data_IF_611112226002
#
_entry.id   IF_611112226002
#
_cell.length_a   1.000
_cell.length_b   1.000
_cell.length_c   1.000
_cell.angle_alpha   90.00
_cell.angle_beta   90.00
_cell.angle_gamma   90.00
#
_symmetry.space_group_name_H-M   'P 1'
#
loop_
_entity.id
_entity.type
_entity.pdbx_description
1 polymer ?
#
# COMPACT_ATOMS: atom_id res chain seq x y z
N UNK A 1 23.37 10.01 11.28
CA UNK A 1 22.53 9.34 12.39
C UNK A 1 22.56 7.72 11.84
N UNK A 2 22.35 7.41 12.89
CA UNK A 2 22.34 5.36 12.58
C UNK A 2 21.04 5.02 13.15
N UNK A 3 20.04 5.39 13.08
CA UNK A 3 18.89 5.23 12.89
C UNK A 3 18.25 4.55 11.58
N UNK A 4 17.45 3.17 11.85
CA UNK A 4 16.59 2.72 10.59
C UNK A 4 15.29 3.61 10.89
N UNK A 5 15.07 3.52 9.60
CA UNK A 5 13.57 4.80 9.65
C UNK A 5 13.45 4.24 8.03
N UNK A 6 11.83 4.39 7.72
CA UNK A 6 11.14 4.53 6.53
C UNK A 6 10.22 5.55 6.37
N UNK A 7 9.65 5.55 5.18
CA UNK A 7 8.66 6.41 4.96
C UNK A 7 7.03 5.57 4.37
N UNK A 8 6.55 5.86 4.86
CA UNK A 8 5.02 5.73 3.81
C UNK A 8 4.38 6.47 2.95
N UNK A 9 4.16 6.86 1.96
CA UNK A 9 3.17 8.00 1.10
C UNK A 9 2.15 7.30 0.35
N UNK A 10 0.72 7.85 0.83
CA UNK A 10 -0.53 7.71 0.28
C UNK A 10 -0.51 8.58 -0.90
N UNK A 11 -1.10 8.13 -1.82
CA UNK A 11 -1.02 9.05 -2.96
C UNK A 11 -2.74 9.41 -3.53
N UNK A 12 -2.82 10.47 -3.78
CA UNK A 12 -4.42 10.75 -4.00
C UNK A 12 -4.08 10.28 -5.56
N UNK A 13 -5.29 9.67 -5.72
CA UNK A 13 -6.01 9.97 -7.36
C UNK A 13 -6.95 10.11 -7.58
N UNK A 14 -7.02 10.58 -9.09
CA UNK A 14 -8.17 10.93 -9.74
C UNK A 14 -8.19 10.40 -11.05
N UNK A 15 -9.56 9.59 -11.89
CA UNK A 15 -9.30 9.70 -12.56
C UNK A 15 -10.67 10.70 -13.34
N UNK A 16 -10.30 11.01 -14.35
CA UNK A 16 -11.28 12.33 -15.41
C UNK A 16 -12.53 13.06 -14.41
N UNK A 17 -13.31 13.02 -15.38
CA UNK A 17 -14.86 13.55 -14.37
C UNK A 17 -15.90 12.17 -14.39
N UNK A 18 -15.56 11.32 -14.07
CA UNK A 18 -16.20 9.90 -13.68
C UNK A 18 -16.62 9.84 -12.21
N UNK A 19 -17.64 10.37 -12.24
CA UNK A 19 -17.99 10.03 -10.62
C UNK A 19 -18.30 8.33 -9.93
N UNK A 20 -18.90 7.80 -11.07
CA UNK A 20 -19.20 6.23 -10.64
C UNK A 20 -17.91 5.56 -10.74
N UNK A 21 -16.51 6.09 -10.34
CA UNK A 21 -15.21 5.27 -10.62
C UNK A 21 -15.07 4.88 -9.63
N UNK A 22 -14.89 3.15 -8.91
CA UNK A 22 -14.62 3.06 -7.15
C UNK A 22 -12.66 3.00 -7.69
N UNK A 23 -12.37 3.80 -6.38
CA UNK A 23 -11.49 4.31 -5.90
C UNK A 23 -10.78 3.11 -5.78
N UNK A 24 -11.04 1.93 -5.14
CA UNK A 24 -10.39 1.07 -4.64
C UNK A 24 -10.00 0.35 -5.90
N UNK A 25 -10.95 0.25 -6.84
CA UNK A 25 -10.48 -0.63 -8.43
C UNK A 25 -9.34 0.17 -8.88
N UNK A 26 -9.45 1.51 -9.12
CA UNK A 26 -8.53 2.48 -9.92
C UNK A 26 -7.38 2.60 -8.94
N UNK A 27 -7.28 2.34 -8.08
CA UNK A 27 -5.90 2.37 -7.30
C UNK A 27 -4.99 1.16 -7.15
N UNK A 28 -5.98 -0.23 -7.25
CA UNK A 28 -5.82 -1.54 -7.25
C UNK A 28 -4.85 -2.61 -9.02
N UNK A 29 -5.76 -1.31 -9.73
CA UNK A 29 -5.25 -1.67 -11.59
C UNK A 29 -4.25 -0.79 -11.40
N UNK A 30 -4.00 0.55 -11.28
CA UNK A 30 -2.76 1.32 -11.30
C UNK A 30 -1.76 0.76 -10.69
N UNK A 31 -1.91 0.01 -9.60
CA UNK A 31 -1.15 -0.97 -8.96
C UNK A 31 -0.17 -2.14 -9.94
N UNK A 32 -1.30 -3.04 -10.15
CA UNK A 32 -1.03 -4.26 -10.87
C UNK A 32 -0.15 -3.36 -12.82
N UNK A 33 -0.18 -2.25 -12.78
CA UNK A 33 0.93 -1.43 -14.00
C UNK A 33 2.15 -1.94 -13.58
N UNK A 34 2.70 -1.70 -12.29
CA UNK A 34 4.44 -1.92 -12.34
C UNK A 34 4.73 -3.07 -12.58
N UNK A 35 3.92 -4.32 -12.80
CA UNK A 35 4.83 -5.27 -14.08
C UNK A 35 3.76 -6.79 -13.16
N UNK A 36 3.57 -7.89 -14.10
CA UNK A 36 3.16 -9.36 -13.58
C UNK A 36 5.38 -9.17 -13.86
N UNK A 37 6.14 -9.12 -12.73
CA UNK A 37 7.09 -9.75 -12.84
C UNK A 37 6.83 -11.69 -12.19
N UNK A 38 7.80 -12.38 -12.62
CA UNK A 38 7.63 -13.88 -11.96
C UNK A 38 7.94 -13.76 -10.34
N UNK A 39 8.71 -13.10 -9.56
CA UNK A 39 8.49 -12.79 -7.97
C UNK A 39 7.67 -12.17 -7.45
N UNK A 40 6.83 -13.28 -6.52
CA UNK A 40 5.77 -12.77 -5.88
C UNK A 40 6.25 -12.55 -4.45
N UNK A 41 6.75 -11.94 -3.85
CA UNK A 41 7.50 -11.53 -2.14
C UNK A 41 5.91 -11.18 -1.91
N UNK A 42 5.39 -12.12 -1.35
CA UNK A 42 3.86 -11.15 -0.79
C UNK A 42 4.25 -10.79 1.03
N UNK A 43 3.66 -9.94 1.18
CA UNK A 43 3.98 -9.48 2.65
C UNK A 43 3.20 -10.67 3.73
N UNK A 44 3.70 -11.13 4.87
CA UNK A 44 3.34 -11.90 5.55
C UNK A 44 3.09 -11.22 7.17
N UNK A 45 1.89 -11.15 7.22
CA UNK A 45 1.17 -10.47 8.21
C UNK A 45 0.91 -10.94 9.47
N UNK A 46 1.20 -12.31 9.28
CA UNK A 46 1.53 -13.57 10.15
C UNK A 46 2.01 -13.17 11.67
N UNK A 47 3.16 -12.53 11.71
CA UNK A 47 3.91 -12.10 12.72
C UNK A 47 3.88 -10.93 13.52
N UNK A 48 2.75 -9.43 12.99
CA UNK A 48 2.55 -8.87 13.02
C UNK A 48 1.14 -8.57 13.75
N UNK A 49 1.02 -7.76 14.91
CA UNK A 49 -0.30 -7.72 16.14
C UNK A 49 -0.18 -6.25 16.00
N UNK A 50 -0.92 -5.22 15.69
CA UNK A 50 -0.71 -3.78 15.25
C UNK A 50 -1.52 -3.27 17.02
N UNK A 51 -2.40 -4.23 17.26
CA UNK A 51 -2.72 -3.77 19.10
C UNK A 51 -2.02 -4.03 20.04
N UNK A 52 -0.91 -4.78 19.76
CA UNK A 52 0.16 -5.49 20.95
C UNK A 52 1.23 -3.92 20.82
N UNK A 53 1.22 -3.18 22.08
CA UNK A 53 2.01 -2.20 22.24
C UNK A 53 3.39 -2.72 22.92
N UNK A 54 4.15 -1.73 22.04
CA UNK A 54 5.85 -2.11 22.32
C UNK A 54 6.60 -2.57 23.83
N UNK A 55 5.39 -1.91 24.99
CA UNK A 55 5.51 -2.26 26.38
C UNK A 55 5.10 -3.94 26.69
N UNK A 56 4.28 -4.39 25.54
CA UNK A 56 3.63 -5.58 26.07
C UNK A 56 2.44 -5.91 26.20
N UNK A 57 1.78 -4.83 26.03
CA UNK A 57 -0.08 -5.27 26.30
C UNK A 57 -0.91 -4.56 25.14
N UNK A 58 -2.33 -4.79 25.05
CA UNK A 58 -2.80 -4.59 24.50
C UNK A 58 -3.81 -3.50 25.35
N UNK A 59 -5.03 -2.26 24.93
CA UNK A 59 -5.44 -1.32 25.43
C UNK A 59 -7.07 -2.05 24.85
N UNK A 60 -7.57 -1.92 25.71
CA UNK A 60 -9.41 -2.67 25.36
C UNK A 60 -9.86 -1.68 24.82
N UNK A 61 -9.72 0.07 24.88
CA UNK A 61 -10.46 0.87 24.62
C UNK A 61 -10.36 1.31 22.95
N UNK A 62 -8.81 0.55 22.45
CA UNK A 62 -8.82 0.77 21.52
C UNK A 62 -9.07 -0.54 20.47
N UNK A 63 -9.42 -1.25 20.98
CA UNK A 63 -9.51 -2.67 20.31
C UNK A 63 -10.66 -2.55 19.56
N UNK A 64 -11.31 -1.37 18.81
CA UNK A 64 -12.46 -0.69 18.41
C UNK A 64 -12.16 -0.50 17.09
N UNK A 65 -11.84 -1.19 16.02
CA UNK A 65 -11.67 -1.06 14.76
C UNK A 65 -13.24 -1.06 13.98
N UNK A 66 -14.42 -0.49 15.05
CA UNK A 66 -15.63 -0.54 14.27
C UNK A 66 -15.67 -0.22 12.19
N UNK A 67 -15.13 0.84 12.32
CA UNK A 67 -15.02 1.64 10.76
C UNK A 67 -14.46 0.36 10.50
N UNK A 68 -13.38 -0.24 10.40
CA UNK A 68 -12.75 -0.50 9.50
C UNK A 68 -12.98 -2.10 9.77
N UNK A 69 -13.74 -2.85 10.49
CA UNK A 69 -14.56 -3.89 10.49
C UNK A 69 -15.90 -3.54 9.44
N UNK A 70 -16.54 -2.43 9.16
CA UNK A 70 -17.51 -2.03 8.25
C UNK A 70 -16.68 -2.03 6.86
N UNK A 71 -15.27 -1.93 6.83
CA UNK A 71 -14.99 -1.73 5.04
C UNK A 71 -14.72 -2.92 4.99
N UNK A 72 -14.09 -3.74 6.45
CA UNK A 72 -13.42 -5.15 5.84
C UNK A 72 -15.47 -6.07 5.56
N UNK A 73 -16.16 -5.80 6.21
CA UNK A 73 -17.33 -6.13 5.61
C UNK A 73 -17.60 -5.88 4.16
N UNK A 74 -17.45 -4.91 3.79
CA UNK A 74 -17.85 -4.48 2.24
C UNK A 74 -16.88 -4.70 1.43
N UNK A 75 -16.28 -4.95 1.77
CA UNK A 75 -14.61 -5.48 0.86
C UNK A 75 -14.65 -6.93 0.84
N UNK A 76 -15.56 -7.82 1.69
CA UNK A 76 -15.66 -9.34 1.39
C UNK A 76 -16.70 -9.58 0.75
N UNK A 77 -17.51 -7.85 0.48
CA UNK A 77 -18.63 -8.69 -0.26
C UNK A 77 -18.34 -8.03 -2.02
N UNK A 78 -17.57 -7.67 -2.17
CA UNK A 78 -16.49 -7.48 -3.30
C UNK A 78 -16.67 -8.53 -4.56
N UNK A 79 -16.70 -8.58 -5.44
CA UNK A 79 -16.69 -10.52 -6.43
C UNK A 79 -14.55 -10.84 -6.65
N UNK A 80 -13.64 -9.56 -6.31
CA UNK A 80 -12.12 -9.51 -6.28
C UNK A 80 -11.77 -10.25 -4.69
N UNK A 81 -11.30 -10.98 -4.68
CA UNK A 81 -10.90 -11.77 -3.16
C UNK A 81 -9.60 -10.76 -2.49
N UNK A 82 -9.98 -10.47 -1.25
CA UNK A 82 -9.34 -9.37 -0.45
C UNK A 82 -7.67 -9.19 -0.86
N UNK A 83 -7.06 -10.66 -0.77
CA UNK A 83 -5.54 -10.41 -1.15
C UNK A 83 -5.35 -10.15 -2.71
N UNK A 84 -6.20 -9.55 -3.20
CA UNK A 84 -6.08 -9.74 -4.77
C UNK A 84 -6.69 -7.69 -4.82
N UNK A 85 -7.37 -7.33 -3.78
CA UNK A 85 -7.50 -6.09 -3.50
C UNK A 85 -6.51 -5.32 -2.76
N UNK A 86 -5.97 -5.67 -2.26
CA UNK A 86 -4.50 -4.49 -1.64
C UNK A 86 -3.25 -4.78 -2.76
N UNK A 87 -3.28 -5.26 -3.70
CA UNK A 87 -2.27 -5.73 -4.98
C UNK A 87 -1.15 -5.35 -4.15
N UNK A 88 -0.81 -5.92 -3.63
CA UNK A 88 0.30 -6.24 -2.31
C UNK A 88 1.60 -6.46 -2.99
N UNK A 89 2.51 -5.64 -3.50
CA UNK A 89 3.93 -5.91 -4.31
C UNK A 89 4.80 -5.75 -3.34
N UNK A 90 5.96 -6.54 -2.88
CA UNK A 90 7.62 -6.00 -3.04
C UNK A 90 7.95 -5.64 -4.24
N UNK A 91 8.47 -4.70 -4.65
CA UNK A 91 9.56 -4.11 -5.49
C UNK A 91 10.73 -4.29 -5.58
N UNK A 92 11.65 -3.80 -7.06
CA UNK A 92 13.12 -4.61 -6.41
C UNK A 92 13.99 -3.87 -5.82
N UNK A 93 13.39 -2.71 -5.72
CA UNK A 93 14.44 -1.57 -4.90
C UNK A 93 14.29 -1.91 -2.85
N UNK A 94 13.15 -2.94 -2.64
CA UNK A 94 13.09 -3.56 -1.13
C UNK A 94 11.67 -2.84 -0.87
N UNK A 95 10.92 -1.79 -1.61
CA UNK A 95 10.14 -0.94 -0.96
C UNK A 95 8.61 -2.01 -1.35
N UNK A 96 7.80 -1.13 -0.39
CA UNK A 96 6.49 -2.33 -0.27
C UNK A 96 5.28 -1.17 -1.32
N UNK A 97 4.52 -1.73 -2.59
CA UNK A 97 3.69 -0.74 -3.25
C UNK A 97 2.40 -1.40 -3.24
N UNK A 98 1.54 -1.29 -2.44
CA UNK A 98 0.38 -1.55 -2.40
C UNK A 98 -0.95 -1.18 -1.80
N UNK A 99 -2.34 -1.23 -2.01
CA UNK A 99 -3.82 -0.50 -1.98
C UNK A 99 -3.96 -0.60 -0.71
N UNK A 100 -3.61 0.47 -0.19
CA UNK A 100 -4.12 0.75 1.16
C UNK A 100 -5.77 1.47 1.04
N UNK A 101 -6.15 0.84 1.51
CA UNK A 101 -8.18 1.22 1.21
C UNK A 101 -8.16 1.56 -0.09
N UNK A 102 -8.43 3.09 -0.33
CA UNK A 102 -8.27 4.10 -1.77
C UNK A 102 -7.67 4.91 -1.92
N UNK A 103 -6.15 4.20 -1.44
CA UNK A 103 -4.69 5.62 -2.09
C UNK A 103 -3.94 3.75 -2.36
N UNK A 104 -3.14 4.54 -3.36
CA UNK A 104 -1.95 3.88 -3.82
C UNK A 104 -1.23 4.10 -2.98
N UNK A 105 -0.17 3.38 -2.19
CA UNK A 105 0.50 3.86 -1.12
C UNK A 105 2.36 3.10 -1.71
N UNK A 106 3.10 3.79 -1.64
CA UNK A 106 4.45 3.79 -1.77
C UNK A 106 5.48 3.50 -0.19
N UNK A 107 5.89 2.39 0.17
CA UNK A 107 6.03 2.55 1.72
C UNK A 107 7.73 2.14 0.92
N UNK A 108 9.04 2.68 1.60
CA UNK A 108 10.35 2.77 1.46
C UNK A 108 10.72 1.74 1.84
N UNK A 109 11.84 0.96 1.78
CA UNK A 109 12.61 0.15 2.22
C UNK A 109 13.11 0.55 2.96
N UNK A 110 14.08 0.18 4.38
CA UNK A 110 14.21 0.50 5.49
C UNK A 110 16.05 0.84 5.18
N UNK A 111 15.74 2.28 5.78
CA UNK A 111 17.04 3.30 5.18
C UNK A 111 17.91 3.63 6.57
N UNK A 112 19.21 3.82 6.28
CA UNK A 112 19.67 3.99 7.94
C UNK A 112 20.53 5.67 7.15
N UNK A 113 20.59 6.42 6.45
CA UNK A 113 20.59 6.87 6.08
C UNK A 113 19.54 8.44 5.22
N UNK A 114 19.07 9.51 6.03
CA UNK A 114 18.58 10.25 5.15
C UNK A 114 18.57 10.57 4.21
N UNK A 115 19.77 10.43 3.23
CA UNK A 115 20.30 10.57 1.82
C UNK A 115 19.54 9.61 0.72
N UNK A 116 19.69 8.41 1.41
CA UNK A 116 18.90 7.10 0.95
C UNK A 116 17.40 6.81 1.03
N UNK A 117 17.08 7.46 2.12
CA UNK A 117 15.36 7.52 1.92
C UNK A 117 14.89 8.43 1.52
N UNK A 118 15.22 9.64 1.36
CA UNK A 118 14.65 10.77 0.18
C UNK A 118 15.31 10.28 -1.13
N UNK A 119 15.86 9.03 -0.96
CA UNK A 119 16.56 9.00 -2.89
C UNK A 119 15.37 7.61 -3.44
N UNK A 120 15.01 6.65 -1.87
CA UNK A 120 14.05 5.61 -2.33
C UNK A 120 12.49 6.38 -2.47
N UNK A 121 12.43 7.20 -1.54
CA UNK A 121 11.06 7.96 -1.40
C UNK A 121 10.68 8.50 -2.94
N UNK A 122 11.63 9.69 -3.94
CA UNK A 122 11.68 10.53 -4.84
C UNK A 122 12.25 9.19 -5.70
N UNK A 123 12.04 7.46 -5.98
CA UNK A 123 12.11 6.61 -6.50
C UNK A 123 11.06 6.09 -6.27
N UNK A 124 9.68 6.15 -5.56
CA UNK A 124 8.83 5.88 -4.96
C UNK A 124 7.95 6.69 -6.17
N UNK A 125 8.00 8.23 -6.13
CA UNK A 125 7.12 9.02 -6.81
C UNK A 125 7.28 8.59 -8.81
N UNK A 126 8.68 8.31 -8.74
CA UNK A 126 8.75 7.77 -10.36
C UNK A 126 8.21 5.98 -10.64
N UNK A 127 8.26 5.57 -9.60
CA UNK A 127 7.62 4.36 -9.76
C UNK A 127 5.83 4.32 -10.00
N UNK A 128 5.35 4.93 -9.17
CA UNK A 128 3.84 5.51 -9.47
C UNK A 128 3.23 6.10 -10.66
N UNK A 129 4.45 6.99 -11.05
CA UNK A 129 4.24 7.82 -12.31
C UNK A 129 4.29 7.10 -13.30
N UNK A 130 5.13 6.53 -13.60
CA UNK A 130 5.50 5.07 -14.65
C UNK A 130 3.95 4.11 -14.94
N UNK A 131 3.46 3.49 -13.59
CA UNK A 131 2.39 2.85 -13.31
C UNK A 131 0.95 4.10 -14.05
N UNK A 132 0.57 4.79 -13.43
CA UNK A 132 -0.08 5.92 -13.89
C UNK A 132 -0.10 6.02 -15.75
N UNK A 133 0.77 6.21 -16.24
CA UNK A 133 1.19 6.41 -17.73
C UNK A 133 0.92 5.20 -17.92
N UNK A 134 1.54 3.94 -17.59
CA UNK A 134 0.94 2.98 -18.35
C UNK A 134 -0.46 2.16 -18.24
N UNK A 135 -1.48 2.64 -16.94
CA UNK A 135 -2.98 2.70 -17.09
C UNK A 135 -3.79 3.65 -18.01
N UNK A 136 -2.72 4.78 -18.25
CA UNK A 136 -3.40 5.84 -19.14
C UNK A 136 -3.26 5.40 -20.50
N UNK A 137 -2.07 4.87 -21.15
CA UNK A 137 -2.32 4.50 -22.37
C UNK A 137 -2.75 3.60 -22.79
N UNK A 138 -3.67 2.16 -22.07
CA UNK A 138 -4.13 0.58 -22.48
C UNK A 138 -5.50 1.38 -22.17
#
# INVERSE_FOLDING_TARGET
>A
MQRLCGLETEYGIQVGEDESMDVVVESMELIRCYGRQDFVALWNYALENPRLDMRGFEVAELLNDKDETVHLQKDRQRPIQLADLKSDLIVHNGARLYNDHTHPEFSTPECYSLRDLVAVDRAGERILFQCARQRTED
#
